data_IF_219966007474
#
_entry.id   IF_219966007474
#
_cell.length_a   1.000
_cell.length_b   1.000
_cell.length_c   1.000
_cell.angle_alpha   90.00
_cell.angle_beta   90.00
_cell.angle_gamma   90.00
#
_symmetry.space_group_name_H-M   'P 1'
#
loop_
_entity.id
_entity.type
_entity.pdbx_description
1 polymer ?
#
# COMPACT_ATOMS: atom_id res chain seq x y z
N UNK A 1 0.53 -4.58 5.99
CA UNK A 1 0.34 -3.60 7.46
C UNK A 1 1.07 -4.15 8.66
N UNK A 2 2.04 -3.70 9.28
CA UNK A 2 2.93 -3.32 10.19
C UNK A 2 2.03 -4.74 10.91
N UNK A 3 3.30 -5.65 11.52
CA UNK A 3 2.88 -6.96 12.72
C UNK A 3 3.17 -6.21 14.26
N UNK A 4 3.85 -4.81 14.22
CA UNK A 4 4.29 -4.04 15.54
C UNK A 4 3.14 -2.98 15.89
N UNK A 5 3.10 -3.00 17.18
CA UNK A 5 2.08 -2.28 17.92
C UNK A 5 2.66 -0.82 17.92
N UNK A 6 3.69 -0.61 17.43
CA UNK A 6 4.04 0.62 17.75
C UNK A 6 5.51 1.23 16.77
N UNK A 7 5.48 1.98 15.88
CA UNK A 7 6.84 2.31 14.91
C UNK A 7 7.67 3.61 15.92
N UNK A 8 8.98 3.66 15.44
CA UNK A 8 9.88 5.30 16.11
C UNK A 8 9.24 6.01 14.99
N UNK A 9 9.26 7.15 15.68
CA UNK A 9 8.69 8.53 14.57
C UNK A 9 10.05 8.71 13.52
N UNK A 10 11.27 8.51 14.84
CA UNK A 10 12.91 9.14 14.12
C UNK A 10 13.32 8.82 12.91
N UNK A 11 12.69 7.57 12.15
CA UNK A 11 13.29 7.51 10.78
C UNK A 11 12.23 7.81 9.75
N UNK A 12 11.14 8.54 10.28
CA UNK A 12 10.04 8.99 9.32
C UNK A 12 10.49 10.58 9.55
N UNK A 13 10.97 10.94 10.72
CA UNK A 13 10.94 12.72 10.30
C UNK A 13 11.77 13.30 9.68
N UNK A 14 11.67 13.78 8.77
CA UNK A 14 12.80 14.37 7.76
C UNK A 14 12.72 15.77 7.92
N UNK A 15 11.61 16.53 8.53
CA UNK A 15 11.20 17.94 7.99
C UNK A 15 11.72 18.34 10.24
N UNK A 16 11.91 19.23 9.86
CA UNK A 16 12.48 20.09 11.49
C UNK A 16 10.99 20.42 12.02
N UNK A 17 10.08 20.68 11.53
CA UNK A 17 8.42 21.24 12.06
C UNK A 17 7.73 19.92 12.57
N UNK A 18 7.91 18.98 13.67
CA UNK A 18 7.09 18.16 13.85
C UNK A 18 5.18 18.42 14.19
N UNK A 19 4.93 19.64 13.74
CA UNK A 19 3.42 19.58 13.91
C UNK A 19 2.70 19.61 12.34
N UNK A 20 3.89 20.36 11.69
CA UNK A 20 3.61 19.92 9.86
C UNK A 20 3.41 18.52 9.34
N UNK A 21 4.53 17.39 10.57
CA UNK A 21 4.52 16.10 10.09
C UNK A 21 3.04 15.37 11.30
N UNK A 22 2.90 15.59 11.97
CA UNK A 22 1.16 15.42 12.33
C UNK A 22 -0.28 15.98 11.50
N UNK A 23 -0.11 17.28 11.36
CA UNK A 23 -1.11 18.34 10.28
C UNK A 23 -0.95 16.88 9.02
N UNK A 24 -0.03 16.49 9.08
CA UNK A 24 -0.45 15.82 7.03
C UNK A 24 -0.59 14.81 7.74
N UNK A 25 -0.49 14.27 8.99
CA UNK A 25 -0.74 12.66 9.38
C UNK A 25 -1.96 12.29 9.64
N UNK A 26 -2.80 13.57 10.12
CA UNK A 26 -4.28 13.35 10.34
C UNK A 26 -5.25 13.64 9.22
N UNK A 27 -4.61 14.94 7.63
CA UNK A 27 -5.29 14.96 6.82
C UNK A 27 -5.30 13.76 5.85
N UNK A 28 -3.94 12.79 6.17
CA UNK A 28 -4.07 11.54 4.86
C UNK A 28 -4.70 10.68 5.89
N UNK A 29 -5.18 10.41 7.11
CA UNK A 29 -5.97 9.60 7.71
C UNK A 29 -7.43 10.05 7.38
N UNK A 30 -7.82 11.44 7.57
CA UNK A 30 -8.61 11.53 7.48
C UNK A 30 -9.12 11.29 6.13
N UNK A 31 -8.49 11.60 4.92
CA UNK A 31 -8.90 11.59 3.56
C UNK A 31 -9.13 10.08 3.16
N UNK A 32 -8.38 8.94 3.65
CA UNK A 32 -7.57 8.05 2.83
C UNK A 32 -8.17 6.49 3.93
N UNK A 33 -8.62 6.28 4.94
CA UNK A 33 -9.30 5.94 6.13
C UNK A 33 -10.06 4.83 5.45
N UNK A 34 -11.13 5.29 4.57
CA UNK A 34 -12.07 4.25 3.75
C UNK A 34 -10.97 3.22 2.96
N UNK A 35 -10.82 4.25 1.87
CA UNK A 35 -9.98 2.99 1.09
C UNK A 35 -8.67 2.15 1.82
N UNK A 36 -7.81 2.49 2.30
CA UNK A 36 -6.94 2.06 3.45
C UNK A 36 -7.88 0.49 4.12
N UNK A 37 -8.76 0.52 4.62
CA UNK A 37 -9.89 -0.39 5.01
C UNK A 37 -10.43 -1.14 3.89
N UNK A 38 -10.70 -0.64 2.92
CA UNK A 38 -11.44 -0.86 1.18
C UNK A 38 -10.31 -2.25 0.98
N UNK A 39 -8.94 -1.63 0.86
CA UNK A 39 -7.85 -2.65 0.12
C UNK A 39 -7.80 -3.66 1.10
N UNK A 40 -8.11 -3.91 2.15
CA UNK A 40 -7.87 -5.27 3.43
C UNK A 40 -9.35 -6.21 3.22
N UNK A 41 -10.39 -5.44 2.79
CA UNK A 41 -11.74 -5.96 2.61
C UNK A 41 -12.57 -6.61 1.06
N UNK A 42 -12.18 -5.64 0.18
CA UNK A 42 -12.42 -5.80 -0.93
C UNK A 42 -11.27 -6.21 -1.90
N UNK A 43 -11.27 -7.54 -2.37
CA UNK A 43 -9.96 -8.20 -3.03
C UNK A 43 -10.04 -8.09 -4.84
N UNK A 44 -10.82 -6.89 -5.12
CA UNK A 44 -10.62 -6.80 -6.48
C UNK A 44 -10.08 -5.35 -6.57
N UNK A 45 -10.72 -4.30 -5.64
CA UNK A 45 -10.40 -3.04 -5.38
C UNK A 45 -8.84 -3.37 -5.16
N UNK A 46 -8.03 -4.23 -4.14
CA UNK A 46 -6.52 -4.78 -4.15
C UNK A 46 -6.18 -4.82 -5.29
N UNK A 47 -6.43 -5.57 -6.20
CA UNK A 47 -6.03 -6.32 -7.66
C UNK A 47 -6.32 -5.11 -9.05
N UNK A 48 -7.05 -4.26 -8.67
CA UNK A 48 -6.64 -2.88 -9.20
C UNK A 48 -5.77 -1.94 -8.83
N UNK A 49 -5.69 -1.91 -7.91
CA UNK A 49 -4.68 -0.31 -7.24
C UNK A 49 -3.38 -1.43 -7.42
N UNK A 50 -2.84 -2.73 -7.75
CA UNK A 50 -2.04 -3.60 -7.36
C UNK A 50 -1.68 -3.53 -8.70
N UNK A 51 -2.85 -3.61 -10.14
CA UNK A 51 -2.37 -3.32 -11.74
C UNK A 51 -2.25 -2.07 -12.31
N UNK A 52 -2.67 -1.17 -11.62
CA UNK A 52 -2.33 0.15 -11.85
C UNK A 52 -1.27 0.19 -11.37
N UNK A 53 -0.72 0.20 -10.02
CA UNK A 53 1.52 0.50 -9.85
C UNK A 53 2.33 -0.79 -10.88
N UNK A 54 1.43 -1.20 -11.58
CA UNK A 54 2.60 -2.16 -12.23
C UNK A 54 2.57 -1.56 -13.84
N UNK A 55 1.36 -0.83 -13.91
CA UNK A 55 1.61 0.08 -15.18
C UNK A 55 2.42 1.43 -15.26
N UNK A 56 2.32 1.89 -14.10
CA UNK A 56 3.48 2.91 -13.72
C UNK A 56 5.00 2.29 -13.62
N UNK A 57 4.71 1.47 -13.24
CA UNK A 57 6.61 0.60 -13.52
C UNK A 57 6.93 0.59 -15.05
N UNK A 58 5.94 -0.30 -15.94
CA UNK A 58 6.26 -0.43 -16.99
C UNK A 58 6.41 0.97 -17.99
N UNK A 59 5.71 1.46 -17.47
CA UNK A 59 5.87 3.14 -17.93
C UNK A 59 7.29 3.67 -18.48
N UNK A 60 7.51 3.21 -16.89
CA UNK A 60 9.45 4.01 -16.56
C UNK A 60 9.92 3.46 -17.40
N UNK A 61 10.21 1.96 -17.39
CA UNK A 61 10.98 1.05 -18.54
C UNK A 61 11.17 1.16 -19.96
N UNK A 62 10.38 2.12 -20.50
CA UNK A 62 10.09 2.56 -22.08
C UNK A 62 11.14 3.74 -22.08
N UNK A 63 12.39 3.91 -20.82
CA UNK A 63 13.11 4.89 -20.69
C UNK A 63 14.74 4.46 -20.64
N UNK A 64 14.43 2.95 -20.70
CA UNK A 64 15.76 2.29 -21.25
C UNK A 64 16.51 1.87 -19.93
N UNK A 65 16.04 1.59 -18.39
CA UNK A 65 16.75 1.20 -17.46
C UNK A 65 15.65 0.51 -16.71
N UNK A 66 15.31 -1.15 -17.72
CA UNK A 66 14.05 -1.72 -16.88
C UNK A 66 14.52 -2.89 -16.47
N UNK A 67 15.03 -3.41 -14.91
CA UNK A 67 14.96 -4.67 -14.04
C UNK A 67 13.48 -5.05 -14.21
N UNK A 68 13.91 -6.40 -14.75
CA UNK A 68 12.62 -7.25 -14.78
C UNK A 68 11.97 -7.46 -13.19
N UNK A 69 10.70 -6.85 -12.71
CA UNK A 69 9.98 -7.21 -11.88
C UNK A 69 9.20 -8.71 -11.54
N UNK A 70 10.10 -9.62 -11.48
CA UNK A 70 9.87 -11.18 -10.94
C UNK A 70 8.26 -10.79 -9.74
N UNK A 71 6.97 -10.67 -10.51
CA UNK A 71 6.45 -10.57 -9.74
C UNK A 71 4.52 -11.31 -9.69
N UNK A 72 4.79 -12.15 -10.74
CA UNK A 72 3.64 -13.00 -10.82
C UNK A 72 3.22 -13.73 -9.54
N UNK A 73 3.60 -13.92 -8.64
CA UNK A 73 2.80 -14.74 -7.63
C UNK A 73 2.78 -13.54 -6.11
N UNK A 74 2.95 -12.49 -6.91
CA UNK A 74 2.61 -11.80 -5.10
C UNK A 74 1.71 -11.13 -5.08
N UNK A 75 0.71 -10.85 -6.18
CA UNK A 75 -0.67 -10.78 -6.18
C UNK A 75 -1.72 -11.93 -5.66
N UNK A 76 -1.35 -13.06 -5.89
CA UNK A 76 -1.73 -14.32 -5.79
C UNK A 76 -2.05 -14.75 -4.28
N UNK A 77 -0.44 -14.60 -3.91
CA UNK A 77 -0.17 -14.94 -2.72
C UNK A 77 -1.15 -13.63 -1.58
N UNK A 78 -1.22 -12.40 -1.80
CA UNK A 78 -1.69 -11.53 -1.10
C UNK A 78 -3.37 -11.56 -1.05
N UNK A 79 -3.62 -12.20 -2.37
CA UNK A 79 -5.21 -12.54 -2.60
C UNK A 79 -5.58 -13.65 -1.60
N UNK A 80 -4.83 -14.90 -1.57
CA UNK A 80 -5.07 -15.70 -0.99
C UNK A 80 -5.12 -15.31 0.61
N UNK A 81 -4.28 -14.62 0.92
CA UNK A 81 -3.95 -14.19 2.66
C UNK A 81 -5.86 -13.25 2.75
N UNK A 82 -6.19 -12.69 1.84
CA UNK A 82 -7.24 -11.92 1.71
C UNK A 82 -8.45 -13.13 2.03
N UNK A 83 -8.25 -13.70 0.92
CA UNK A 83 -9.69 -14.93 0.69
C UNK A 83 -9.86 -15.82 2.11
N UNK A 84 -8.44 -16.02 3.10
CA UNK A 84 -8.26 -16.89 4.31
C UNK A 84 -9.19 -15.94 5.35
N UNK A 85 -9.70 -14.91 5.27
CA UNK A 85 -10.58 -14.07 6.47
C UNK A 85 -11.69 -13.97 6.21
N UNK A 86 -12.56 -14.77 5.25
CA UNK A 86 -14.24 -14.94 5.21
C UNK A 86 -14.20 -16.28 5.44
N UNK A 87 -14.55 -17.17 6.94
CA UNK A 87 -15.00 -18.28 6.94
C UNK A 87 -16.57 -17.68 7.40
N UNK A 88 -17.96 -18.19 6.44
CA UNK A 88 -18.69 -18.52 6.51
C UNK A 88 -19.95 -17.64 7.55
N UNK A 89 -20.54 -16.70 6.37
CA UNK A 89 -22.03 -16.62 6.67
C UNK A 89 -22.70 -17.17 5.62
#
# INVERSE_FOLDING_TARGET
>A
MGNEISYPLKPFLVETNKEAFWERSLRIIDKMSADMLRINSDPHFFTEVFQDLKNEGESADASGTGGGWVGEGAAERCAAVVRRRSPGC
#
